data_IF_786230419669
#
_entry.id   IF_786230419669
#
_cell.length_a   1.000
_cell.length_b   1.000
_cell.length_c   1.000
_cell.angle_alpha   90.00
_cell.angle_beta   90.00
_cell.angle_gamma   90.00
#
_symmetry.space_group_name_H-M   'P 1'
#
loop_
_entity.id
_entity.type
_entity.pdbx_description
1 polymer ?
#
# COMPACT_ATOMS: atom_id res chain seq x y z
N UNK A 1 4.48 -14.24 -1.09
CA UNK A 1 2.96 -13.88 -1.53
C UNK A 1 3.81 -12.07 -1.74
N UNK A 2 3.33 -11.70 -2.57
CA UNK A 2 3.94 -9.97 -3.15
C UNK A 2 3.24 -9.18 -2.50
N UNK A 3 3.11 -7.83 -1.82
CA UNK A 3 2.91 -6.59 -1.85
C UNK A 3 3.68 -5.38 -2.39
N UNK A 4 2.53 -4.90 -3.16
CA UNK A 4 2.97 -3.99 -4.42
C UNK A 4 2.31 -2.84 -3.38
N UNK A 5 3.43 -1.44 -3.20
CA UNK A 5 2.49 -0.16 -2.87
C UNK A 5 3.31 0.83 -4.23
N UNK A 6 2.26 1.54 -4.69
CA UNK A 6 2.64 2.28 -5.36
C UNK A 6 1.88 3.64 -5.38
N UNK A 7 2.83 5.14 -5.10
CA UNK A 7 2.45 6.14 -5.04
C UNK A 7 2.39 7.15 -6.19
N UNK A 8 1.65 7.53 -7.21
CA UNK A 8 1.79 8.12 -7.76
C UNK A 8 0.15 9.55 -8.04
N UNK A 9 1.10 10.85 -8.30
CA UNK A 9 0.26 12.16 -8.54
C UNK A 9 1.27 13.19 -8.03
N UNK A 10 0.67 14.84 -8.00
CA UNK A 10 1.08 15.61 -7.52
C UNK A 10 1.93 16.20 -9.33
N UNK A 11 2.18 17.32 -9.06
CA UNK A 11 1.92 18.43 -10.39
C UNK A 11 3.52 17.63 -11.48
N UNK A 12 4.04 16.91 -10.84
CA UNK A 12 5.43 16.16 -11.67
C UNK A 12 5.14 15.47 -12.12
N UNK A 13 4.05 14.16 -12.02
CA UNK A 13 3.46 12.91 -12.33
C UNK A 13 4.33 11.72 -11.75
N UNK A 14 5.51 12.26 -10.70
CA UNK A 14 6.48 11.13 -10.16
C UNK A 14 5.72 10.26 -9.66
N UNK A 15 6.02 8.71 -9.95
CA UNK A 15 5.61 6.87 -9.61
C UNK A 15 6.65 6.78 -8.83
N UNK A 16 6.19 6.51 -7.08
CA UNK A 16 7.04 5.94 -6.45
C UNK A 16 6.20 4.49 -6.40
N UNK A 17 7.35 3.70 -6.29
CA UNK A 17 6.97 1.90 -6.59
C UNK A 17 7.81 1.31 -5.31
N UNK A 18 7.09 0.66 -3.85
CA UNK A 18 7.91 0.24 -3.48
C UNK A 18 7.05 -1.52 -3.41
N UNK A 19 8.09 -2.85 -3.58
CA UNK A 19 8.06 -3.70 -3.70
C UNK A 19 8.47 -4.64 -2.31
N UNK A 20 7.72 -6.08 -1.57
CA UNK A 20 8.28 -6.76 -0.61
C UNK A 20 7.53 -8.13 -0.79
N UNK A 21 8.46 -8.97 -0.78
CA UNK A 21 7.81 -10.28 -0.99
C UNK A 21 7.97 -10.55 0.91
N UNK A 22 6.92 -10.94 0.98
CA UNK A 22 6.37 -11.50 2.52
C UNK A 22 7.31 -12.82 3.09
N UNK A 23 7.60 -13.89 2.22
CA UNK A 23 8.61 -14.93 2.38
C UNK A 23 10.28 -14.40 2.27
N UNK A 24 10.53 -13.55 1.83
CA UNK A 24 12.11 -13.05 2.13
C UNK A 24 11.91 -11.86 3.68
N UNK A 25 10.91 -11.60 4.18
CA UNK A 25 11.15 -11.02 5.36
C UNK A 25 11.11 -11.94 6.66
N UNK A 26 11.68 -11.34 7.59
CA UNK A 26 12.37 -11.97 8.85
C UNK A 26 10.91 -12.72 9.57
N UNK A 27 10.14 -11.99 9.31
CA UNK A 27 8.40 -12.77 10.11
C UNK A 27 7.56 -12.56 9.73
N UNK A 28 7.61 -14.03 8.37
CA UNK A 28 6.48 -13.96 7.39
C UNK A 28 4.84 -14.13 7.78
N UNK A 29 4.86 -14.94 9.44
CA UNK A 29 3.47 -15.07 9.73
C UNK A 29 2.99 -13.64 10.28
N UNK A 30 3.74 -12.85 11.25
CA UNK A 30 3.22 -11.65 11.47
C UNK A 30 3.00 -10.72 10.05
N UNK A 31 3.79 -10.59 8.95
CA UNK A 31 3.14 -10.11 7.93
C UNK A 31 1.82 -10.67 7.24
N UNK A 32 1.42 -12.17 7.41
CA UNK A 32 0.26 -12.30 6.77
C UNK A 32 -0.75 -12.56 7.80
N UNK A 33 -0.54 -12.45 8.81
CA UNK A 33 -1.53 -12.06 9.76
C UNK A 33 -2.15 -10.36 10.23
N UNK A 34 -0.80 -9.86 9.88
CA UNK A 34 -1.25 -8.17 9.41
C UNK A 34 -2.08 -7.96 8.07
N UNK A 35 -1.66 -8.34 6.92
CA UNK A 35 -2.27 -8.29 5.83
C UNK A 35 -4.04 -8.78 6.06
N UNK A 36 -3.92 -9.89 6.18
CA UNK A 36 -5.13 -10.36 6.77
C UNK A 36 -6.27 -9.28 7.52
N UNK A 37 -5.74 -8.94 8.68
CA UNK A 37 -6.52 -8.04 9.48
C UNK A 37 -6.54 -6.41 8.74
N UNK A 38 -6.60 -6.50 7.53
CA UNK A 38 -6.31 -4.78 7.02
C UNK A 38 -8.22 -4.98 6.35
N UNK A 39 -8.61 -3.86 6.38
CA UNK A 39 -10.00 -3.64 5.65
C UNK A 39 -10.44 -3.70 4.38
N UNK A 40 -10.01 -4.71 3.57
CA UNK A 40 -9.96 -4.88 2.07
C UNK A 40 -11.17 -4.71 1.15
N UNK A 41 -11.87 -4.98 1.61
CA UNK A 41 -13.41 -4.81 1.91
C UNK A 41 -14.08 -3.80 1.85
N UNK A 42 -13.36 -3.16 2.95
CA UNK A 42 -14.73 -1.32 3.24
C UNK A 42 -14.13 -0.72 2.46
N UNK A 43 -12.91 -0.70 1.74
CA UNK A 43 -12.39 0.27 1.31
C UNK A 43 -13.35 0.36 -0.44
N UNK A 44 -14.11 1.68 -0.20
CA UNK A 44 -14.67 2.60 -1.35
C UNK A 44 -13.20 2.70 -2.11
N UNK A 45 -13.18 2.65 -3.10
CA UNK A 45 -12.12 2.73 -4.23
C UNK A 45 -12.28 3.85 -4.58
N UNK A 46 -11.37 4.66 -4.21
CA UNK A 46 -11.25 6.61 -4.34
C UNK A 46 -10.94 7.13 -5.80
N UNK A 47 -11.75 7.34 -6.87
CA UNK A 47 -10.69 7.61 -8.11
C UNK A 47 -9.61 8.82 -7.20
N UNK A 48 -8.73 8.68 -8.27
CA UNK A 48 -7.44 9.67 -8.47
C UNK A 48 -8.55 11.24 -8.82
N UNK A 49 -8.47 11.89 -7.55
CA UNK A 49 -8.90 13.59 -7.91
C UNK A 49 -7.15 13.86 -8.51
N UNK A 50 -7.90 15.10 -9.43
CA UNK A 50 -6.32 15.79 -9.93
C UNK A 50 -6.40 16.87 -8.79
N UNK A 51 -4.24 16.81 -8.83
CA UNK A 51 -3.69 17.23 -7.66
C UNK A 51 -3.26 16.60 -6.93
N UNK A 52 -3.74 15.21 -6.49
CA UNK A 52 -3.46 14.79 -5.30
C UNK A 52 -2.82 13.30 -5.29
N UNK A 53 -1.96 13.08 -4.30
CA UNK A 53 -1.42 11.35 -4.61
C UNK A 53 -2.26 10.44 -4.33
N UNK A 54 -2.41 9.58 -4.89
CA UNK A 54 -2.72 8.22 -4.73
C UNK A 54 -2.35 7.22 -4.83
N UNK A 55 -2.79 6.23 -3.93
CA UNK A 55 -1.96 4.96 -3.52
C UNK A 55 -2.66 3.68 -4.29
N UNK A 56 -1.96 3.15 -4.96
CA UNK A 56 -2.33 2.12 -5.42
C UNK A 56 -1.29 0.72 -4.52
N UNK A 57 -2.09 -0.26 -3.58
CA UNK A 57 -1.86 -1.33 -3.04
C UNK A 57 -2.55 -2.69 -3.43
N UNK A 58 -1.29 -3.61 -4.21
CA UNK A 58 -1.67 -4.63 -4.34
C UNK A 58 -1.22 -6.12 -3.61
N UNK A 59 -2.11 -7.16 -3.47
CA UNK A 59 -1.77 -7.95 -2.60
C UNK A 59 -2.40 -9.12 -3.01
N UNK A 60 -1.80 -10.06 -3.88
CA UNK A 60 -3.33 -10.84 -4.55
C UNK A 60 -3.43 -12.24 -3.40
N UNK A 61 -5.08 -12.24 -3.32
CA UNK A 61 -6.29 -11.41 -4.28
C UNK A 61 -6.87 -10.38 -4.53
N UNK A 62 -6.40 -9.22 -3.24
CA UNK A 62 -6.90 -8.15 -2.91
C UNK A 62 -6.12 -7.15 -3.85
N UNK A 63 -6.53 -5.96 -4.14
CA UNK A 63 -5.98 -4.52 -4.84
C UNK A 63 -7.11 -3.52 -4.46
N UNK A 64 -6.42 -2.61 -3.68
CA UNK A 64 -6.96 -1.43 -3.48
C UNK A 64 -6.49 0.18 -3.61
N UNK A 65 -7.21 1.28 -4.02
CA UNK A 65 -6.86 2.45 -4.41
C UNK A 65 -7.28 3.50 -3.88
N UNK A 66 -6.14 4.27 -2.67
CA UNK A 66 -6.50 5.09 -1.91
C UNK A 66 -6.44 6.45 -2.18
N UNK A 67 -6.93 6.90 -2.07
CA UNK A 67 -6.38 8.87 -2.14
C UNK A 67 -5.58 8.66 -0.91
N UNK A 68 -4.65 9.90 -0.70
CA UNK A 68 -3.86 10.21 0.18
C UNK A 68 -4.84 10.25 1.75
N UNK A 69 -6.08 10.96 1.86
CA UNK A 69 -6.46 11.13 3.20
C UNK A 69 -6.98 10.04 3.41
N UNK A 70 -7.29 8.79 2.86
CA UNK A 70 -7.33 7.38 2.90
C UNK A 70 -6.53 6.62 3.49
N UNK A 71 -5.17 7.31 3.15
CA UNK A 71 -3.99 6.30 3.77
C UNK A 71 -3.83 6.83 5.30
N UNK A 72 -4.62 6.25 5.76
CA UNK A 72 -4.51 6.40 7.86
C UNK A 72 -4.64 5.06 8.07
N UNK A 73 -4.56 5.10 9.38
CA UNK A 73 -4.84 4.15 10.23
C UNK A 73 -3.74 2.99 9.48
N UNK A 74 -4.29 1.41 9.59
CA UNK A 74 -3.49 0.43 9.05
C UNK A 74 -3.33 0.06 7.73
N UNK A 75 -3.62 1.48 6.92
CA UNK A 75 -2.96 1.26 5.83
C UNK A 75 -2.03 2.34 5.75
N UNK A 76 -1.84 3.10 6.67
CA UNK A 76 -0.60 4.04 6.84
C UNK A 76 0.79 2.88 6.81
N UNK A 77 0.06 2.47 7.97
CA UNK A 77 1.23 1.52 8.81
C UNK A 77 1.54 0.39 7.55
N UNK A 78 0.76 0.33 6.47
CA UNK A 78 1.11 -1.19 5.75
C UNK A 78 2.25 -0.10 4.81
N UNK A 79 2.23 1.35 4.76
CA UNK A 79 2.62 1.48 3.19
C UNK A 79 4.23 2.12 4.05
N UNK A 80 3.88 2.17 5.45
CA UNK A 80 5.13 2.67 6.19
C UNK A 80 5.96 1.35 6.67
N UNK A 81 5.49 0.39 6.76
CA UNK A 81 6.06 -0.96 7.02
C UNK A 81 6.92 -1.27 5.23
N UNK A 82 5.82 -1.34 4.45
CA UNK A 82 6.43 -1.79 3.25
C UNK A 82 8.04 -0.40 2.47
N UNK A 83 7.73 0.82 2.96
CA UNK A 83 8.79 1.25 2.91
C UNK A 83 10.32 1.00 3.38
N UNK A 84 10.22 0.65 4.76
CA UNK A 84 10.97 0.79 6.22
C UNK A 84 11.70 -0.45 5.02
N UNK A 85 10.94 -1.61 4.83
CA UNK A 85 11.59 -2.72 4.12
C UNK A 85 12.77 -2.90 2.82
N UNK A 86 12.35 -1.36 2.27
CA UNK A 86 12.90 -1.06 0.70
C UNK A 86 13.85 0.22 1.53
N UNK A 87 14.27 0.01 2.64
CA UNK A 87 15.11 1.18 3.30
C UNK A 87 15.37 2.50 2.95
N UNK A 88 13.27 2.85 3.13
CA UNK A 88 13.32 4.54 2.71
C UNK A 88 11.90 4.67 3.89
#
# INVERSE_FOLDING_TARGET
>A
MKVIVSRSGGMAGIRLTWEVRVEEQPDPSTWTEFLNSLPWDDVTDSEATPDRFAYRIRCAPHEVVLAEPQVNGPWRDLVNRVRAANGM
#
